data_IF_673421088903
#
_entry.id   IF_673421088903
#
_cell.length_a   1.000
_cell.length_b   1.000
_cell.length_c   1.000
_cell.angle_alpha   90.00
_cell.angle_beta   90.00
_cell.angle_gamma   90.00
#
_symmetry.space_group_name_H-M   'P 1'
#
loop_
_entity.id
_entity.type
_entity.pdbx_description
1 polymer ?
#
# COMPACT_ATOMS: atom_id res chain seq x y z
N UNK A 1 -18.77 12.30 0.77
CA UNK A 1 -17.33 12.31 0.87
C UNK A 1 -16.59 13.41 0.64
N UNK A 2 -15.44 14.44 1.62
CA UNK A 2 -15.22 15.29 1.08
C UNK A 2 -13.85 14.93 0.45
N UNK A 3 -13.59 15.04 -0.26
CA UNK A 3 -12.13 14.76 -1.43
C UNK A 3 -11.44 15.88 -1.35
N UNK A 4 -9.90 15.44 -1.17
CA UNK A 4 -9.27 16.36 -1.44
C UNK A 4 -8.90 17.31 0.27
N UNK A 5 -9.87 16.70 0.89
CA UNK A 5 -9.08 17.25 2.14
C UNK A 5 -8.78 16.29 3.34
N UNK A 6 -7.51 16.52 4.22
CA UNK A 6 -6.63 15.94 4.72
C UNK A 6 -6.72 16.75 5.94
N UNK A 7 -6.72 15.75 6.97
CA UNK A 7 -7.18 15.90 8.92
C UNK A 7 -5.86 15.98 9.26
N UNK A 8 -5.84 17.46 9.45
CA UNK A 8 -4.17 18.05 10.24
C UNK A 8 -4.47 18.04 11.44
N UNK A 9 -5.75 18.14 12.19
CA UNK A 9 -5.65 18.23 13.89
C UNK A 9 -7.02 17.54 14.36
N UNK A 10 -6.92 16.90 15.63
CA UNK A 10 -7.88 16.49 16.37
C UNK A 10 -7.62 16.72 17.32
N UNK A 11 -9.00 17.16 17.85
CA UNK A 11 -9.11 17.70 19.43
C UNK A 11 -10.57 17.26 20.23
N UNK A 12 -10.49 16.98 21.24
CA UNK A 12 -11.17 16.83 22.49
C UNK A 12 -11.47 18.32 23.15
N UNK A 13 -12.80 18.88 23.06
CA UNK A 13 -13.29 19.48 24.24
C UNK A 13 -13.65 19.07 25.19
N UNK A 14 -13.21 19.41 26.58
CA UNK A 14 -13.81 18.83 27.51
C UNK A 14 -14.98 19.39 28.01
N UNK A 15 -15.02 20.70 27.59
CA UNK A 15 -16.61 21.44 28.34
C UNK A 15 -17.28 21.19 27.65
N UNK A 16 -17.57 21.32 26.27
CA UNK A 16 -18.64 21.27 25.29
C UNK A 16 -18.58 19.45 24.99
N UNK A 17 -17.53 18.40 25.34
CA UNK A 17 -17.18 17.14 25.01
C UNK A 17 -17.63 16.78 23.62
N UNK A 18 -17.40 17.46 22.92
CA UNK A 18 -16.97 17.37 21.34
C UNK A 18 -15.79 17.50 20.70
N UNK A 19 -15.51 16.64 19.49
CA UNK A 19 -14.17 16.65 18.65
C UNK A 19 -14.53 17.71 17.57
N UNK A 20 -13.56 18.05 17.61
CA UNK A 20 -13.35 19.39 16.77
C UNK A 20 -12.46 18.77 15.33
N UNK A 21 -12.21 18.28 14.16
CA UNK A 21 -11.33 18.26 13.38
C UNK A 21 -11.01 18.85 12.43
N UNK A 22 -9.61 19.98 12.54
CA UNK A 22 -9.17 20.52 11.33
C UNK A 22 -8.75 19.51 10.40
N UNK A 23 -9.35 20.11 8.85
CA UNK A 23 -8.91 20.33 7.35
C UNK A 23 -8.66 21.14 6.72
N UNK A 24 -7.46 20.56 6.03
CA UNK A 24 -6.76 21.72 5.14
C UNK A 24 -7.27 20.96 3.44
N UNK A 25 -8.03 21.45 2.54
CA UNK A 25 -7.80 21.35 1.52
C UNK A 25 -6.80 21.27 0.33
N UNK A 26 -6.28 20.44 -0.44
CA UNK A 26 -5.00 20.38 -0.91
C UNK A 26 -4.99 20.75 -1.89
N UNK A 27 -5.94 21.34 -2.68
CA UNK A 27 -6.02 21.99 -3.69
C UNK A 27 -6.13 23.78 -3.68
N UNK A 28 -6.28 24.31 -2.52
CA UNK A 28 -6.30 25.96 -2.36
C UNK A 28 -5.85 26.24 -1.43
N UNK A 29 -5.70 25.36 -0.17
CA UNK A 29 -5.10 25.34 1.07
C UNK A 29 -5.99 25.62 2.17
N UNK A 30 -7.21 25.96 1.67
CA UNK A 30 -8.17 26.18 3.06
C UNK A 30 -8.20 25.50 3.79
N UNK A 31 -8.53 26.03 5.06
CA UNK A 31 -8.47 25.56 6.34
C UNK A 31 -10.30 25.27 7.07
N UNK A 32 -10.73 24.65 7.56
CA UNK A 32 -12.30 24.41 7.73
C UNK A 32 -12.13 23.31 8.92
N UNK A 33 -13.18 23.53 9.56
CA UNK A 33 -13.10 22.93 10.87
C UNK A 33 -14.70 22.04 10.65
N UNK A 34 -14.50 20.91 11.17
CA UNK A 34 -15.74 20.17 11.85
C UNK A 34 -15.95 19.84 13.05
N UNK A 35 -16.93 19.92 13.71
CA UNK A 35 -17.38 19.36 14.98
C UNK A 35 -17.96 18.01 14.87
N UNK A 36 -18.38 17.05 15.64
CA UNK A 36 -18.47 15.58 15.69
C UNK A 36 -18.42 15.16 17.24
N UNK A 37 -19.25 14.60 17.49
CA UNK A 37 -19.05 13.64 18.52
C UNK A 37 -18.18 12.25 18.99
N UNK A 38 -18.22 11.83 17.55
CA UNK A 38 -16.88 10.67 17.04
C UNK A 38 -16.45 10.62 16.15
N UNK A 39 -15.40 10.23 16.38
CA UNK A 39 -14.39 10.07 14.68
C UNK A 39 -13.85 8.34 14.92
N UNK A 40 -14.23 7.60 13.71
CA UNK A 40 -13.47 6.88 13.14
C UNK A 40 -12.68 6.80 12.33
N UNK A 41 -11.31 6.29 12.85
CA UNK A 41 -9.83 6.84 11.95
C UNK A 41 -9.61 5.71 11.25
N UNK A 42 -9.39 5.94 9.85
CA UNK A 42 -9.05 4.46 9.33
C UNK A 42 -7.39 5.05 8.32
N UNK A 43 -6.77 5.71 8.69
CA UNK A 43 -5.43 5.79 7.90
C UNK A 43 -4.46 4.53 8.29
N UNK A 44 -3.60 4.36 7.27
CA UNK A 44 -2.93 3.50 6.81
C UNK A 44 -1.38 3.73 8.19
N UNK A 45 -1.22 2.48 9.04
CA UNK A 45 -0.13 2.73 10.05
C UNK A 45 1.43 3.41 9.96
N UNK A 46 1.32 3.03 8.01
CA UNK A 46 2.54 4.23 8.13
C UNK A 46 2.42 5.83 7.82
N UNK A 47 1.42 6.45 7.39
CA UNK A 47 0.73 7.31 7.85
C UNK A 47 0.70 7.66 9.18
N UNK A 48 0.36 6.98 10.47
CA UNK A 48 0.23 7.00 11.40
C UNK A 48 1.71 7.42 12.45
N UNK A 49 2.36 6.36 11.94
CA UNK A 49 3.77 6.25 12.29
C UNK A 49 4.70 7.88 12.04
N UNK A 50 3.89 8.62 11.05
CA UNK A 50 4.78 9.78 10.70
C UNK A 50 3.77 11.24 11.28
N UNK A 51 2.71 11.03 11.36
CA UNK A 51 1.39 12.31 11.24
C UNK A 51 0.81 11.90 12.93
N UNK A 52 0.96 10.86 13.79
CA UNK A 52 -0.13 10.29 14.71
C UNK A 52 0.04 11.67 15.82
N UNK A 53 1.34 11.71 16.05
CA UNK A 53 1.36 13.26 17.16
C UNK A 53 1.36 14.11 17.05
N UNK A 54 1.45 14.52 15.73
CA UNK A 54 1.20 15.75 15.02
C UNK A 54 -0.44 16.49 15.67
N UNK A 55 -1.25 15.36 14.34
CA UNK A 55 -2.58 15.14 14.34
C UNK A 55 -3.23 15.54 15.51
N UNK A 56 -2.88 14.58 16.89
CA UNK A 56 -3.31 14.52 17.88
C UNK A 56 -2.67 15.19 19.08
N UNK A 57 -1.86 16.02 19.06
CA UNK A 57 -1.06 17.02 19.86
C UNK A 57 -1.60 17.87 20.87
N UNK A 58 -3.01 17.73 21.07
CA UNK A 58 -3.29 18.18 21.56
C UNK A 58 -4.08 17.06 23.12
N UNK A 59 -3.73 15.56 22.45
CA UNK A 59 -4.59 14.53 23.10
C UNK A 59 -3.40 13.60 23.36
N UNK A 60 -2.35 14.18 24.92
CA UNK A 60 -1.17 13.76 25.39
C UNK A 60 -1.74 12.22 25.72
N UNK A 61 -3.11 11.77 26.67
CA UNK A 61 -3.26 10.60 26.81
C UNK A 61 -3.46 9.61 25.51
N UNK A 62 -3.92 9.77 24.62
CA UNK A 62 -4.44 9.19 23.63
C UNK A 62 -2.89 8.41 22.88
N UNK A 63 -1.58 9.96 22.57
CA UNK A 63 -0.64 9.45 22.73
C UNK A 63 0.08 8.48 23.26
N UNK A 64 0.19 8.70 24.52
CA UNK A 64 0.78 7.68 25.54
C UNK A 64 0.38 5.99 25.47
N UNK A 65 -1.20 5.97 25.04
CA UNK A 65 -2.19 4.59 25.08
C UNK A 65 -1.67 4.01 23.69
N UNK A 66 -1.35 4.93 22.52
CA UNK A 66 -1.22 4.07 21.08
C UNK A 66 0.15 4.22 20.38
N UNK A 67 1.23 4.87 21.08
CA UNK A 67 2.42 5.70 20.13
C UNK A 67 3.66 4.27 20.11
N UNK A 68 3.59 3.50 21.28
CA UNK A 68 4.20 2.64 21.22
C UNK A 68 3.93 1.28 20.42
N UNK A 69 3.22 1.17 19.84
CA UNK A 69 1.88 -0.29 18.79
C UNK A 69 2.25 0.33 18.08
N UNK A 70 1.90 1.95 17.41
CA UNK A 70 2.15 2.46 16.22
C UNK A 70 3.55 2.22 15.62
N UNK A 71 4.51 2.32 16.14
CA UNK A 71 6.27 2.36 16.49
C UNK A 71 6.65 0.92 16.22
N UNK A 72 5.86 0.22 17.12
CA UNK A 72 6.15 -1.62 16.93
C UNK A 72 6.06 -2.24 16.04
N UNK A 73 4.42 -1.87 15.36
CA UNK A 73 3.73 -2.24 14.20
C UNK A 73 4.67 -2.33 12.74
N UNK A 74 4.96 -3.01 12.34
CA UNK A 74 6.10 -3.25 10.98
C UNK A 74 5.11 -2.42 9.81
N UNK A 75 5.45 -2.19 9.21
CA UNK A 75 4.62 -1.26 7.90
C UNK A 75 5.78 -1.61 6.49
N UNK A 76 5.11 -2.29 5.98
CA UNK A 76 6.06 -2.98 4.63
C UNK A 76 5.37 -2.52 3.10
N UNK A 77 6.37 -2.63 2.55
CA UNK A 77 6.37 -1.95 1.18
C UNK A 77 6.64 -3.60 0.02
N UNK A 78 5.47 -3.27 -1.42
CA UNK A 78 5.18 -4.43 -2.18
C UNK A 78 4.84 -3.63 -3.13
N UNK A 79 6.06 -3.91 -4.24
CA UNK A 79 5.49 -3.09 -5.76
C UNK A 79 5.45 -3.97 -7.09
N UNK A 80 4.39 -3.74 -7.64
CA UNK A 80 4.70 -4.65 -8.85
C UNK A 80 4.91 -3.67 -9.90
N UNK A 81 5.50 -4.34 -11.03
CA UNK A 81 5.93 -3.78 -12.42
C UNK A 81 5.44 -4.06 -13.55
N UNK A 82 4.45 -3.63 -13.91
CA UNK A 82 3.72 -4.11 -15.05
C UNK A 82 3.67 -3.51 -16.44
N UNK A 83 4.78 -4.55 -16.83
CA UNK A 83 5.28 -4.60 -17.94
C UNK A 83 3.98 -4.66 -19.22
N UNK A 84 3.77 -3.85 -20.46
CA UNK A 84 2.83 -4.22 -21.26
C UNK A 84 3.44 -4.36 -22.29
N UNK A 85 2.55 -5.21 -23.51
CA UNK A 85 3.12 -5.56 -24.74
C UNK A 85 2.00 -4.91 -25.57
N UNK A 86 2.60 -4.80 -27.08
CA UNK A 86 2.06 -4.83 -28.03
C UNK A 86 0.63 -5.60 -28.46
N UNK A 87 1.57 -7.15 -28.23
CA UNK A 87 0.78 -7.87 -29.46
C UNK A 87 0.79 -8.54 -28.06
N UNK A 88 0.12 -9.97 -28.03
CA UNK A 88 -0.11 -11.15 -26.80
C UNK A 88 1.05 -11.47 -26.86
N UNK A 89 1.42 -12.02 -25.53
CA UNK A 89 2.70 -12.90 -25.09
C UNK A 89 2.73 -13.71 -25.41
N UNK A 90 3.57 -14.72 -26.38
CA UNK A 90 3.85 -15.83 -26.96
C UNK A 90 4.87 -16.39 -26.66
N UNK A 91 5.92 -16.12 -25.64
CA UNK A 91 7.10 -16.34 -25.02
C UNK A 91 6.56 -17.32 -23.40
N UNK A 92 5.59 -16.51 -23.04
CA UNK A 92 4.91 -17.62 -21.57
C UNK A 92 4.54 -19.26 -21.93
N UNK A 93 4.79 -19.80 -21.23
CA UNK A 93 4.70 -20.82 -21.26
C UNK A 93 3.16 -21.18 -20.84
N UNK A 94 2.61 -22.36 -22.13
CA UNK A 94 1.44 -22.56 -21.69
C UNK A 94 0.88 -23.23 -20.90
N UNK A 95 -0.33 -22.89 -19.88
CA UNK A 95 -0.60 -23.68 -18.38
C UNK A 95 0.53 -23.58 -17.14
N UNK A 96 1.07 -22.66 -17.17
CA UNK A 96 1.96 -21.93 -16.11
C UNK A 96 1.13 -20.35 -15.76
N UNK A 97 0.83 -20.51 -14.43
CA UNK A 97 0.30 -19.87 -14.10
C UNK A 97 1.06 -18.34 -13.64
N UNK A 98 1.91 -18.85 -12.81
CA UNK A 98 3.38 -17.70 -12.27
C UNK A 98 4.72 -18.35 -12.14
N UNK A 99 5.27 -17.29 -12.29
CA UNK A 99 6.74 -17.94 -11.91
C UNK A 99 7.39 -17.57 -10.58
N UNK A 100 8.11 -18.27 -9.78
CA UNK A 100 8.73 -17.87 -8.58
C UNK A 100 10.37 -17.82 -8.66
N UNK A 101 10.92 -16.88 -8.75
CA UNK A 101 12.14 -17.28 -8.58
C UNK A 101 12.98 -17.68 -7.45
N UNK A 102 13.70 -19.11 -7.58
CA UNK A 102 14.73 -19.18 -6.62
C UNK A 102 15.80 -18.41 -6.78
N UNK A 103 15.84 -17.10 -6.14
CA UNK A 103 17.63 -16.54 -6.35
C UNK A 103 18.36 -16.87 -5.21
N UNK A 104 19.34 -17.39 -5.56
CA UNK A 104 20.81 -17.89 -4.67
C UNK A 104 21.44 -16.86 -4.41
N UNK A 105 21.78 -16.47 -2.83
CA UNK A 105 22.89 -15.64 -2.47
C UNK A 105 24.02 -15.50 -3.34
N UNK A 106 24.59 -16.89 -3.88
CA UNK A 106 25.64 -17.19 -3.96
C UNK A 106 25.75 -17.27 -6.22
N UNK A 107 24.72 -17.14 -6.95
CA UNK A 107 24.27 -17.10 -7.88
C UNK A 107 24.64 -15.65 -8.93
N UNK A 108 25.30 -15.83 -9.84
CA UNK A 108 26.01 -15.30 -10.76
C UNK A 108 24.93 -14.83 -12.19
N UNK A 109 24.09 -15.72 -12.17
CA UNK A 109 22.82 -15.80 -13.16
C UNK A 109 22.59 -14.31 -13.51
N UNK A 110 21.82 -13.42 -12.63
CA UNK A 110 21.38 -12.19 -12.74
C UNK A 110 22.48 -11.46 -12.04
N UNK A 111 23.53 -11.61 -12.02
CA UNK A 111 24.75 -10.47 -11.52
C UNK A 111 24.40 -9.33 -12.92
N UNK A 112 24.59 -8.06 -12.92
CA UNK A 112 24.78 -7.33 -13.75
C UNK A 112 26.45 -7.29 -14.34
N UNK A 113 26.37 -7.62 -15.65
CA UNK A 113 27.53 -7.19 -16.65
C UNK A 113 28.15 -6.03 -16.75
N UNK A 114 29.42 -5.95 -17.15
CA UNK A 114 30.09 -4.24 -17.16
C UNK A 114 29.31 -3.74 -18.49
N UNK A 115 28.49 -4.23 -19.60
CA UNK A 115 27.74 -3.45 -20.47
C UNK A 115 26.39 -2.82 -19.99
N UNK A 116 25.81 -3.37 -18.85
CA UNK A 116 24.51 -3.25 -17.94
C UNK A 116 24.50 -2.41 -17.13
N UNK A 117 25.89 -2.50 -16.35
CA UNK A 117 26.55 -1.64 -15.26
C UNK A 117 26.83 -0.13 -15.86
N UNK A 118 27.45 0.04 -17.09
CA UNK A 118 27.18 1.07 -18.00
C UNK A 118 26.28 2.06 -18.40
N UNK A 119 25.56 1.11 -18.79
CA UNK A 119 24.19 1.32 -19.10
C UNK A 119 23.55 2.11 -17.91
N UNK A 120 23.55 1.43 -16.85
CA UNK A 120 22.76 1.90 -15.60
C UNK A 120 23.12 3.46 -15.20
N UNK A 121 24.48 3.20 -15.11
CA UNK A 121 25.19 4.57 -14.86
C UNK A 121 24.65 5.73 -15.91
N UNK A 122 25.11 5.57 -16.80
CA UNK A 122 24.28 6.78 -17.66
C UNK A 122 22.69 7.18 -17.39
N UNK A 123 22.02 6.25 -17.04
CA UNK A 123 20.49 6.54 -16.67
C UNK A 123 20.80 7.16 -15.26
N UNK A 124 21.78 7.37 -14.16
CA UNK A 124 21.94 7.87 -13.21
C UNK A 124 22.04 7.18 -12.25
N UNK A 125 21.48 5.37 -12.01
CA UNK A 125 21.17 4.89 -11.37
C UNK A 125 22.38 3.73 -10.88
N UNK A 126 22.62 3.82 -9.67
CA UNK A 126 23.69 3.17 -8.84
C UNK A 126 23.22 1.56 -9.46
N UNK A 127 24.69 0.94 -9.86
CA UNK A 127 23.59 -0.59 -10.09
C UNK A 127 24.05 -1.38 -8.97
N UNK A 128 24.19 -0.76 -7.92
CA UNK A 128 24.48 -2.08 -6.16
C UNK A 128 23.04 -1.83 -6.27
N UNK A 129 22.42 -0.78 -6.38
CA UNK A 129 20.95 -0.95 -5.80
C UNK A 129 19.94 -1.34 -7.11
N UNK A 130 20.23 -1.31 -8.58
CA UNK A 130 19.73 -2.18 -9.56
C UNK A 130 19.36 -3.51 -9.31
N UNK A 131 20.88 -3.81 -8.93
CA UNK A 131 20.90 -5.19 -8.40
C UNK A 131 20.47 -5.68 -7.24
N UNK A 132 19.81 -4.49 -6.16
CA UNK A 132 19.10 -5.73 -5.40
C UNK A 132 17.83 -5.54 -5.28
N UNK A 133 17.15 -4.31 -6.58
CA UNK A 133 15.78 -4.92 -7.04
C UNK A 133 15.26 -5.88 -7.74
N UNK A 134 16.50 -6.33 -8.74
CA UNK A 134 16.20 -7.34 -9.41
C UNK A 134 16.38 -9.32 -8.42
N UNK A 135 17.36 -8.68 -7.05
CA UNK A 135 17.14 -9.80 -5.99
C UNK A 135 16.31 -10.04 -5.14
N UNK A 136 14.84 -9.14 -4.99
CA UNK A 136 14.01 -8.27 -4.61
C UNK A 136 12.71 -9.02 -5.70
N UNK A 137 12.90 -9.56 -6.91
CA UNK A 137 11.55 -9.50 -7.74
C UNK A 137 11.14 -11.39 -6.65
N UNK A 138 10.15 -11.34 -6.21
CA UNK A 138 9.42 -12.36 -5.74
C UNK A 138 8.52 -13.20 -6.43
N UNK A 139 7.80 -12.72 -7.78
CA UNK A 139 6.92 -13.47 -8.54
C UNK A 139 6.55 -12.72 -10.13
N UNK A 140 6.55 -13.56 -10.67
CA UNK A 140 6.00 -12.76 -12.43
C UNK A 140 4.91 -13.89 -12.67
N UNK A 141 3.56 -13.09 -13.21
CA UNK A 141 2.91 -13.32 -13.60
C UNK A 141 2.04 -12.89 -14.56
N UNK A 142 2.18 -13.40 -15.91
CA UNK A 142 1.55 -13.14 -17.15
C UNK A 142 -0.20 -12.75 -16.78
N UNK A 143 -0.92 -11.92 -17.74
CA UNK A 143 -1.57 -11.95 -18.76
C UNK A 143 -1.89 -12.23 -19.84
N UNK A 144 -1.82 -13.39 -20.80
CA UNK A 144 -1.12 -13.52 -22.16
C UNK A 144 -2.22 -12.86 -23.02
N UNK A 145 -3.81 -12.79 -22.50
CA UNK A 145 -4.89 -12.46 -23.47
C UNK A 145 -4.58 -11.28 -23.30
N UNK A 146 -4.39 -10.93 -22.07
CA UNK A 146 -4.56 -8.88 -21.38
C UNK A 146 -2.73 -8.29 -22.05
N UNK A 147 -2.36 -8.90 -22.67
CA UNK A 147 -1.07 -8.55 -23.51
C UNK A 147 -0.02 -7.44 -22.01
N UNK A 148 -0.21 -8.37 -20.88
CA UNK A 148 0.95 -7.80 -19.74
C UNK A 148 1.52 -9.19 -18.83
N UNK A 149 2.92 -8.52 -18.52
CA UNK A 149 3.25 -9.57 -16.84
C UNK A 149 3.67 -8.54 -15.81
N UNK A 150 2.88 -8.60 -14.87
CA UNK A 150 3.46 -8.24 -13.71
C UNK A 150 4.63 -8.86 -12.99
N UNK A 151 6.01 -8.02 -12.72
CA UNK A 151 6.64 -8.58 -11.57
C UNK A 151 6.75 -7.93 -10.34
N UNK A 152 6.36 -8.68 -9.36
CA UNK A 152 6.41 -8.72 -8.29
C UNK A 152 7.54 -8.41 -7.78
N UNK A 153 7.75 -7.07 -6.76
CA UNK A 153 8.67 -6.99 -6.27
C UNK A 153 9.05 -6.72 -4.60
N UNK A 154 9.02 -7.03 -3.27
CA UNK A 154 9.16 -7.32 -2.16
C UNK A 154 9.95 -6.75 -1.51
N UNK A 155 10.06 -6.17 0.04
CA UNK A 155 10.57 -6.25 0.95
C UNK A 155 11.63 -4.40 0.94
N UNK A 156 12.76 -4.42 1.20
CA UNK A 156 13.37 -3.17 0.87
C UNK A 156 13.90 -2.90 -0.42
N UNK A 157 13.82 -4.16 -1.52
CA UNK A 157 14.02 -3.86 -2.69
C UNK A 157 13.28 -2.72 -3.86
N UNK A 158 11.93 -3.52 -2.59
CA UNK A 158 10.45 -2.42 -3.55
C UNK A 158 10.81 -1.04 -2.94
N UNK A 159 11.23 -0.50 -2.20
CA UNK A 159 11.39 0.52 -1.71
C UNK A 159 12.50 1.13 -2.66
N UNK A 160 13.74 0.67 -3.02
CA UNK A 160 14.86 1.27 -4.28
C UNK A 160 14.15 1.40 -5.34
N UNK A 161 13.13 0.14 -5.71
CA UNK A 161 12.25 0.23 -6.88
C UNK A 161 11.61 1.81 -7.56
N UNK A 162 10.88 2.24 -6.48
CA UNK A 162 10.37 3.51 -6.28
C UNK A 162 11.14 4.39 -6.62
N UNK A 163 12.34 4.62 -6.96
CA UNK A 163 13.59 5.32 -7.13
C UNK A 163 13.70 5.38 -8.56
N UNK A 164 13.59 4.61 -9.60
CA UNK A 164 13.97 4.24 -10.82
C UNK A 164 12.47 4.67 -11.35
N UNK A 165 13.07 5.08 -12.70
CA UNK A 165 11.92 5.40 -13.91
C UNK A 165 11.18 4.29 -14.76
N UNK A 166 10.29 4.15 -15.68
CA UNK A 166 9.46 3.35 -16.09
C UNK A 166 10.59 2.58 -17.26
N UNK A 167 11.49 3.39 -17.68
CA UNK A 167 12.51 2.86 -18.80
C UNK A 167 13.39 2.34 -17.48
N UNK A 168 13.96 2.17 -16.72
CA UNK A 168 15.19 1.18 -16.16
C UNK A 168 14.40 0.31 -15.49
N UNK A 169 13.13 0.91 -15.09
CA UNK A 169 12.52 -0.67 -14.17
C UNK A 169 12.18 -2.04 -15.24
N UNK A 170 11.49 -1.41 -16.77
CA UNK A 170 11.48 -2.15 -17.58
C UNK A 170 12.55 -2.66 -18.44
N UNK A 171 13.77 -2.07 -18.07
CA UNK A 171 15.13 -3.07 -18.25
C UNK A 171 15.33 -3.82 -17.61
N UNK A 172 15.47 -3.96 -16.04
CA UNK A 172 15.79 -4.54 -15.24
C UNK A 172 14.47 -5.58 -15.09
N UNK A 173 13.37 -5.35 -15.53
CA UNK A 173 12.50 -6.72 -15.45
C UNK A 173 12.23 -7.63 -16.34
N UNK A 174 12.68 -6.54 -17.55
CA UNK A 174 12.54 -7.30 -19.35
C UNK A 174 13.93 -7.40 -19.48
N UNK A 175 14.56 -6.87 -20.00
CA UNK A 175 16.14 -7.48 -20.69
C UNK A 175 16.69 -7.55 -19.42
N UNK A 176 16.58 -7.80 -18.49
CA UNK A 176 17.57 -8.63 -17.46
C UNK A 176 17.08 -10.27 -16.89
N UNK A 177 15.99 -9.44 -16.50
CA UNK A 177 15.61 -10.69 -15.16
C UNK A 177 14.80 -12.08 -16.10
N UNK A 178 13.56 -11.12 -16.98
CA UNK A 178 13.06 -12.30 -17.85
C UNK A 178 14.01 -13.02 -18.88
N UNK A 179 14.52 -12.12 -19.66
CA UNK A 179 15.54 -12.74 -20.73
C UNK A 179 16.36 -13.59 -20.01
N UNK A 180 17.11 -13.60 -18.87
CA UNK A 180 17.89 -14.30 -18.18
C UNK A 180 16.88 -15.93 -17.80
N UNK A 181 16.25 -15.76 -17.08
CA UNK A 181 15.14 -16.57 -16.55
C UNK A 181 14.50 -17.56 -17.98
N UNK A 182 14.18 -17.15 -18.78
CA UNK A 182 13.58 -17.52 -19.98
C UNK A 182 14.25 -17.71 -20.88
N UNK A 183 15.73 -17.68 -21.06
CA UNK A 183 17.28 -17.94 -21.79
C UNK A 183 16.56 -17.41 -22.66
N UNK A 184 16.33 -16.18 -22.79
CA UNK A 184 15.96 -15.26 -24.33
C UNK A 184 14.64 -15.35 -24.82
N UNK A 185 13.81 -16.09 -24.61
CA UNK A 185 12.64 -16.24 -25.26
C UNK A 185 11.89 -14.82 -25.55
N UNK A 186 12.19 -13.33 -24.78
CA UNK A 186 11.18 -12.67 -24.61
C UNK A 186 12.31 -11.62 -25.69
N UNK A 187 13.39 -11.77 -26.20
CA UNK A 187 14.27 -10.91 -26.66
C UNK A 187 13.57 -10.21 -27.95
N UNK A 188 12.48 -11.64 -28.69
CA UNK A 188 12.18 -10.76 -29.88
C UNK A 188 11.14 -9.85 -29.67
N UNK A 189 10.13 -9.87 -28.36
CA UNK A 189 8.94 -9.34 -27.85
C UNK A 189 9.30 -8.17 -26.49
N UNK A 190 9.12 -7.27 -27.07
CA UNK A 190 9.48 -6.12 -25.89
C UNK A 190 8.34 -5.36 -25.85
N UNK A 191 8.34 -5.12 -24.28
CA UNK A 191 7.61 -4.48 -24.06
C UNK A 191 7.04 -2.44 -24.16
N UNK A 192 6.20 -2.14 -24.35
CA UNK A 192 6.35 -1.08 -24.99
C UNK A 192 6.27 -0.43 -24.06
N UNK A 193 5.44 -0.16 -22.85
CA UNK A 193 5.96 0.44 -21.80
C UNK A 193 5.75 -0.37 -20.19
N UNK A 194 6.20 0.23 -19.48
CA UNK A 194 6.00 -0.44 -17.82
C UNK A 194 5.31 1.00 -16.95
N UNK A 195 4.70 -0.10 -16.16
CA UNK A 195 4.30 1.13 -14.90
C UNK A 195 4.57 0.20 -13.59
N UNK A 196 4.90 1.08 -12.90
CA UNK A 196 5.09 0.79 -11.47
C UNK A 196 3.69 1.27 -10.99
N UNK A 197 3.27 0.06 -10.27
CA UNK A 197 2.05 -0.05 -8.93
C UNK A 197 2.21 -0.81 -7.63
N UNK A 198 1.80 0.00 -6.49
CA UNK A 198 1.97 -0.80 -5.44
C UNK A 198 1.22 -1.57 -5.06
N UNK A 199 1.15 -2.36 -4.28
CA UNK A 199 0.08 -3.05 -3.58
C UNK A 199 -1.33 -2.63 -2.66
N UNK A 200 -2.49 -2.75 -3.81
CA UNK A 200 -3.71 -3.26 -3.43
C UNK A 200 -3.93 -4.36 -3.97
N UNK A 201 -4.57 -5.17 -3.04
CA UNK A 201 -5.35 -6.18 -3.58
C UNK A 201 -6.10 -6.21 -5.05
N UNK A 202 -6.18 -7.01 -5.80
CA UNK A 202 -5.59 -8.32 -6.21
C UNK A 202 -6.02 -8.27 -7.43
N UNK A 203 -5.06 -9.76 -8.10
CA UNK A 203 -4.88 -10.55 -9.56
C UNK A 203 -4.10 -12.18 -9.04
N UNK A 204 -4.87 -12.72 -8.08
CA UNK A 204 -3.86 -13.76 -7.58
C UNK A 204 -4.65 -14.46 -6.14
N UNK A 205 -6.25 -15.17 -6.77
CA UNK A 205 -6.60 -16.43 -5.65
C UNK A 205 -7.86 -16.49 -7.08
N UNK A 206 -8.09 -17.67 -7.47
CA UNK A 206 -9.52 -18.29 -7.75
C UNK A 206 -10.73 -17.77 -7.82
N UNK A 207 -10.95 -16.57 -7.67
CA UNK A 207 -12.38 -16.25 -7.41
C UNK A 207 -13.04 -16.30 -8.39
N UNK A 208 -14.05 -17.10 -9.36
CA UNK A 208 -15.00 -16.71 -9.68
C UNK A 208 -15.79 -15.85 -9.27
N UNK A 209 -15.17 -14.60 -10.02
CA UNK A 209 -16.12 -13.24 -9.55
C UNK A 209 -17.84 -13.95 -10.60
N UNK A 210 -18.60 -13.27 -9.69
CA UNK A 210 -20.37 -13.73 -10.79
C UNK A 210 -20.27 -12.08 -11.46
N UNK A 211 -20.66 -12.74 -12.33
CA UNK A 211 -20.97 -12.21 -13.85
C UNK A 211 -21.94 -10.45 -13.59
N UNK A 212 -21.35 -9.72 -12.70
CA UNK A 212 -20.98 -8.61 -12.54
C UNK A 212 -20.56 -7.67 -12.66
N UNK A 213 -20.80 -6.20 -13.31
CA UNK A 213 -19.34 -5.38 -13.02
C UNK A 213 -19.55 -4.59 -11.42
N UNK A 214 -18.54 -5.44 -10.63
CA UNK A 214 -18.32 -4.25 -9.76
C UNK A 214 -16.86 -4.02 -9.78
N UNK A 215 -16.84 -2.92 -10.65
CA UNK A 215 -15.58 -2.14 -10.15
C UNK A 215 -14.76 -2.03 -8.97
N UNK A 216 -14.01 -3.47 -8.43
CA UNK A 216 -13.22 -3.63 -7.67
C UNK A 216 -12.28 -2.46 -6.92
N UNK A 217 -12.21 -1.76 -8.16
CA UNK A 217 -11.05 -0.64 -7.53
C UNK A 217 -11.68 1.07 -7.53
N UNK A 218 -12.66 1.19 -8.29
CA UNK A 218 -13.31 2.09 -8.45
C UNK A 218 -12.58 3.00 -9.43
N UNK A 219 -11.68 2.51 -9.94
CA UNK A 219 -11.21 3.33 -11.32
C UNK A 219 -11.31 3.20 -12.15
N UNK A 220 -12.02 4.09 -13.15
CA UNK A 220 -12.25 4.37 -14.30
C UNK A 220 -10.69 4.88 -14.73
N UNK A 221 -10.28 3.24 -14.87
CA UNK A 221 -8.84 3.81 -16.11
C UNK A 221 -9.41 4.22 -17.48
N UNK A 222 -9.47 4.95 -17.81
CA UNK A 222 -9.60 5.80 -19.08
C UNK A 222 -7.74 5.97 -19.20
N UNK A 223 -7.47 4.78 -19.99
CA UNK A 223 -6.29 4.92 -20.12
C UNK A 223 -5.85 5.73 -21.17
N UNK A 224 -6.46 7.09 -21.28
CA UNK A 224 -6.63 8.31 -22.05
C UNK A 224 -4.56 8.48 -22.17
N UNK A 225 -4.21 8.94 -23.60
CA UNK A 225 -3.50 8.87 -23.84
C UNK A 225 -2.93 10.54 -23.30
N UNK A 226 -1.69 10.38 -23.04
CA UNK A 226 -0.96 11.95 -22.71
C UNK A 226 -0.03 12.24 -21.46
N UNK A 227 -0.17 11.34 -20.45
CA UNK A 227 0.78 11.78 -19.33
C UNK A 227 1.92 11.14 -18.78
N UNK A 228 2.89 11.67 -19.00
CA UNK A 228 3.94 11.28 -18.77
C UNK A 228 3.68 10.90 -17.05
N UNK A 229 4.40 9.79 -16.84
CA UNK A 229 4.55 9.24 -15.55
C UNK A 229 3.26 8.51 -14.72
N UNK A 230 3.21 7.28 -15.14
CA UNK A 230 1.78 6.42 -14.48
C UNK A 230 2.65 5.42 -13.66
N UNK A 231 2.35 5.52 -12.33
CA UNK A 231 2.81 4.70 -11.14
C UNK A 231 2.39 5.42 -9.70
N UNK A 232 2.04 4.28 -9.24
CA UNK A 232 1.84 4.24 -8.03
C UNK A 232 2.62 3.78 -7.04
N UNK A 233 3.59 4.83 -6.12
CA UNK A 233 4.47 4.62 -5.25
C UNK A 233 3.81 4.65 -4.12
N UNK A 234 3.82 3.37 -3.00
CA UNK A 234 3.14 3.10 -2.22
C UNK A 234 3.94 3.84 -0.98
N UNK A 235 5.39 3.22 -0.96
CA UNK A 235 5.72 4.27 0.28
C UNK A 235 6.06 5.33 -0.06
N UNK A 236 6.53 5.80 -0.76
CA UNK A 236 6.45 7.57 -1.11
C UNK A 236 5.21 7.88 -1.63
N UNK A 237 3.89 7.38 -1.76
CA UNK A 237 2.93 8.21 -1.10
C UNK A 237 2.65 8.50 0.13
N UNK A 238 2.58 9.97 0.28
CA UNK A 238 2.38 10.81 1.78
C UNK A 238 1.08 10.25 2.54
N UNK A 239 0.09 9.71 2.20
CA UNK A 239 -1.11 9.27 2.51
C UNK A 239 -1.37 7.66 2.53
N UNK A 240 -0.11 7.22 2.47
CA UNK A 240 -0.08 5.46 2.72
C UNK A 240 1.08 4.88 3.16
N UNK A 241 2.69 5.70 2.46
CA UNK A 241 3.53 5.75 3.81
C UNK A 241 4.08 3.58 3.68
N UNK A 242 3.17 2.97 3.04
CA UNK A 242 3.86 1.84 2.54
C UNK A 242 2.82 1.15 1.66
N UNK A 243 2.79 -0.19 2.39
CA UNK A 243 1.56 -1.08 1.84
C UNK A 243 0.90 -1.90 3.04
N UNK A 244 1.01 -2.83 3.42
CA UNK A 244 0.53 -3.56 4.36
C UNK A 244 1.17 -3.71 5.97
N UNK A 245 0.20 -3.56 7.26
CA UNK A 245 1.14 -3.91 8.57
C UNK A 245 1.41 -5.21 9.01
N UNK A 246 2.71 -5.52 9.48
CA UNK A 246 3.02 -6.87 9.88
C UNK A 246 3.61 -6.72 11.43
N UNK A 247 3.54 -7.98 11.77
CA UNK A 247 4.68 -8.20 13.36
C UNK A 247 5.67 -7.75 13.09
N UNK A 248 6.38 -6.79 13.42
CA UNK A 248 7.52 -7.16 13.58
C UNK A 248 8.40 -7.90 14.44
N UNK A 249 9.62 -7.40 14.76
CA UNK A 249 10.43 -8.17 16.25
C UNK A 249 9.97 -7.31 16.91
N UNK A 250 9.49 -6.33 17.26
CA UNK A 250 9.11 -5.46 18.15
C UNK A 250 7.29 -5.93 18.67
N UNK A 251 6.63 -6.35 18.08
CA UNK A 251 5.46 -6.02 17.54
C UNK A 251 4.74 -7.40 18.40
N UNK A 252 3.60 -7.71 18.78
CA UNK A 252 2.72 -8.80 19.13
C UNK A 252 1.22 -8.50 18.88
N UNK A 253 0.31 -9.35 18.46
CA UNK A 253 -1.00 -9.07 18.80
C UNK A 253 -2.01 -7.93 20.29
N UNK A 254 -1.21 -7.88 21.09
CA UNK A 254 -1.35 -7.05 21.51
C UNK A 254 -1.55 -5.72 21.36
N UNK A 255 -0.47 -5.16 19.97
CA UNK A 255 -0.18 -4.24 19.80
C UNK A 255 -1.57 -3.59 18.63
N UNK A 256 -1.84 -4.64 17.98
CA UNK A 256 -3.08 -4.37 17.47
C UNK A 256 -3.98 -4.15 17.93
N UNK A 257 -4.64 -5.16 19.78
CA UNK A 257 -4.98 -4.65 19.98
C UNK A 257 -5.50 -3.30 20.94
N UNK A 258 -4.16 -2.84 21.30
CA UNK A 258 -4.23 -1.51 21.64
C UNK A 258 -4.73 -0.67 20.46
N UNK A 259 -3.92 -0.69 19.43
CA UNK A 259 -4.65 0.39 17.95
C UNK A 259 -6.06 0.24 18.29
N UNK A 260 -6.73 -0.62 18.26
CA UNK A 260 -8.00 -0.97 17.85
C UNK A 260 -8.94 -0.09 19.13
N UNK A 261 -8.49 -0.45 20.32
CA UNK A 261 -8.87 0.52 21.53
C UNK A 261 -9.69 1.71 21.07
N UNK A 262 -10.90 2.04 21.70
CA UNK A 262 -11.39 3.42 21.82
C UNK A 262 -10.76 4.25 22.27
N UNK A 263 -10.41 5.18 21.93
CA UNK A 263 -10.14 6.52 22.86
C UNK A 263 -11.44 7.29 23.86
N UNK A 264 -11.15 7.28 25.02
CA UNK A 264 -12.34 7.57 26.00
C UNK A 264 -12.10 8.27 26.74
N UNK A 265 -11.86 9.41 26.56
CA UNK A 265 -10.86 10.47 27.70
C UNK A 265 -12.71 10.89 28.71
N UNK A 266 -13.66 10.94 27.97
CA UNK A 266 -14.72 11.45 29.42
C UNK A 266 -15.54 9.80 29.37
N UNK A 267 -14.70 8.96 29.40
CA UNK A 267 -15.70 7.47 29.23
C UNK A 267 -16.18 6.55 28.64
N UNK A 268 -16.66 7.88 27.13
CA UNK A 268 -17.59 7.88 25.97
C UNK A 268 -16.36 7.35 24.93
N UNK A 269 -16.65 6.18 23.74
CA UNK A 269 -15.85 6.33 22.89
C UNK A 269 -15.81 7.77 21.61
N UNK A 270 -14.90 8.44 21.78
CA UNK A 270 -14.33 9.55 21.22
C UNK A 270 -13.84 9.29 19.60
N UNK A 271 -12.76 8.76 19.75
CA UNK A 271 -11.71 8.19 18.67
C UNK A 271 -11.52 6.76 18.61
N UNK A 272 -12.42 5.80 17.68
CA UNK A 272 -12.21 4.57 17.35
C UNK A 272 -11.53 4.07 16.27
N UNK A 273 -10.49 2.82 16.07
CA UNK A 273 -9.91 3.09 15.02
C UNK A 273 -10.31 1.76 13.98
N UNK A 274 -10.69 1.88 13.04
CA UNK A 274 -10.62 0.67 11.95
C UNK A 274 -9.19 0.86 10.93
N UNK A 275 -9.67 0.09 10.13
CA UNK A 275 -8.74 -0.59 8.65
C UNK A 275 -7.83 -1.73 9.01
N UNK A 276 -7.15 -2.19 8.31
CA UNK A 276 -6.54 -3.69 8.09
C UNK A 276 -5.49 -3.89 9.43
N UNK A 277 -4.78 -2.79 10.20
CA UNK A 277 -3.60 -3.54 11.12
C UNK A 277 -4.93 -3.09 12.45
N UNK A 278 -6.19 -3.30 12.72
CA UNK A 278 -6.79 -2.82 13.92
C UNK A 278 -7.19 -4.32 13.99
N UNK A 279 -7.27 -5.15 12.66
CA UNK A 279 -7.68 -6.40 13.25
C UNK A 279 -6.72 -7.75 13.34
N UNK A 280 -7.47 -8.39 14.30
CA UNK A 280 -6.03 -9.30 14.97
C UNK A 280 -5.74 -10.67 14.19
N UNK A 281 -6.97 -11.24 13.42
CA UNK A 281 -6.51 -11.99 13.12
C UNK A 281 -6.13 -11.83 10.96
N UNK A 282 -7.19 -11.42 10.49
CA UNK A 282 -7.15 -10.62 9.16
C UNK A 282 -6.20 -9.66 8.97
N UNK A 283 -5.42 -9.29 9.42
CA UNK A 283 -4.79 -8.12 9.06
C UNK A 283 -4.16 -8.02 7.47
N UNK A 284 -3.34 -6.63 7.22
CA UNK A 284 -3.01 -6.99 5.69
C UNK A 284 -4.17 -7.10 4.80
N UNK A 285 -5.41 -7.07 5.18
CA UNK A 285 -6.36 -7.60 3.66
C UNK A 285 -7.63 -6.67 3.79
N UNK A 286 -7.96 -7.12 2.60
CA UNK A 286 -9.32 -5.96 2.24
C UNK A 286 -10.46 -6.38 2.89
N UNK A 287 -10.82 -7.64 3.32
CA UNK A 287 -11.64 -8.06 4.44
C UNK A 287 -11.14 -8.07 5.93
N UNK A 288 -10.25 -7.59 6.36
CA UNK A 288 -9.87 -7.44 7.44
C UNK A 288 -10.15 -6.10 7.66
N UNK A 289 -9.75 -5.31 6.45
CA UNK A 289 -10.35 -3.80 6.35
C UNK A 289 -11.61 -3.65 6.80
N UNK A 290 -12.48 -4.13 6.00
CA UNK A 290 -14.01 -4.08 6.66
C UNK A 290 -14.78 -4.68 7.38
N UNK A 291 -13.89 -5.71 8.26
CA UNK A 291 -14.97 -6.24 9.23
C UNK A 291 -14.19 -5.54 10.39
N UNK A 292 -12.98 -4.97 10.46
CA UNK A 292 -12.90 -3.37 11.21
C UNK A 292 -13.77 -2.93 11.57
N UNK A 293 -14.29 -2.05 10.28
CA UNK A 293 -14.94 -1.10 10.19
C UNK A 293 -16.34 -1.30 10.77
N UNK A 294 -16.77 -2.31 10.68
CA UNK A 294 -18.05 -3.14 10.98
C UNK A 294 -18.11 -3.27 12.42
N UNK A 295 -16.97 -3.46 13.14
CA UNK A 295 -16.54 -3.28 14.32
C UNK A 295 -16.57 -2.11 15.17
N UNK A 296 -15.73 -0.82 14.45
CA UNK A 296 -15.66 0.24 15.14
C UNK A 296 -17.20 0.85 15.23
N UNK A 297 -18.34 0.36 13.87
CA UNK A 297 -19.62 1.14 14.13
C UNK A 297 -20.49 0.55 15.14
N UNK A 298 -20.53 -0.90 15.45
CA UNK A 298 -20.82 -1.56 16.31
C UNK A 298 -20.67 -1.48 17.99
N UNK A 299 -19.03 -0.79 18.01
CA UNK A 299 -18.84 -0.26 19.26
C UNK A 299 -19.79 1.24 19.54
N UNK A 300 -19.76 1.96 18.61
CA UNK A 300 -20.32 3.38 18.52
C UNK A 300 -22.04 3.17 18.65
N UNK A 301 -22.54 1.85 18.15
CA UNK A 301 -23.86 1.83 18.10
C UNK A 301 -24.14 0.98 19.55
N UNK A 302 -23.58 0.35 20.20
CA UNK A 302 -23.92 -0.45 21.50
C UNK A 302 -23.68 1.51 22.48
N UNK A 303 -23.00 2.69 22.79
CA UNK A 303 -22.45 2.75 23.46
C UNK A 303 -24.02 4.16 23.29
N UNK A 304 -24.35 4.31 21.73
CA UNK A 304 -25.65 5.26 21.53
C UNK A 304 -26.93 4.77 22.54
N UNK A 305 -26.96 3.31 21.99
CA UNK A 305 -28.22 2.27 22.40
C UNK A 305 -28.00 2.70 24.05
N UNK A 306 -27.26 2.57 24.84
CA UNK A 306 -27.60 2.20 26.38
C UNK A 306 -27.15 3.77 26.72
N UNK A 307 -26.88 4.73 26.03
CA UNK A 307 -27.52 5.83 26.19
C UNK A 307 -28.65 6.65 26.34
N UNK A 308 -29.48 5.50 24.82
CA UNK A 308 -30.78 6.35 24.92
C UNK A 308 -31.83 5.53 25.92
N UNK A 309 -31.69 4.18 26.27
CA UNK A 309 -32.32 3.44 27.37
C UNK A 309 -32.04 4.42 28.97
N UNK A 310 -30.78 4.79 28.88
CA UNK A 310 -30.89 5.77 30.22
C UNK A 310 -31.31 6.94 30.35
N UNK A 311 -31.98 7.62 29.40
CA UNK A 311 -32.67 8.80 29.20
C UNK A 311 -34.20 9.04 29.00
#
# INVERSE_FOLDING_TARGET
MRLSSEVTKVAFDDSDHILTVELVNQLDGNISNLTCNHVIWTTSVGYLKENFQKIFSSEPDLIHQKQSSIENLGFGTANKVILVYDAPISFWPDNTADLHPLISVNQTKYSLNKGERAFLTEQNVDPSQAQFVLDGVLCVSPSVSMRFVIVWIVGEAALAAESFNELVLAYLCHNIFLSRYLNGAVDNQKPSRAIIFGFGFGFGLGLQLPKYDVDLFGLDLDLGFGCSGFGSYWNKNRFERGSYSYLSVRASLDDRDRLRQSYTPDGIPRVVFAGEATHSHYSSSVHGAYESGINAVQILRQYLETASDCR
#
